data_IF_728614927258
#
_entry.id   IF_728614927258
#
_cell.length_a   1.000
_cell.length_b   1.000
_cell.length_c   1.000
_cell.angle_alpha   90.00
_cell.angle_beta   90.00
_cell.angle_gamma   90.00
#
_symmetry.space_group_name_H-M   'P 1'
#
loop_
_entity.id
_entity.type
_entity.pdbx_description
1 polymer ?
#
# COMPACT_ATOMS: atom_id res chain seq x y z
N UNK A 1 19.80 8.52 -4.69
CA UNK A 1 19.20 9.91 -3.99
C UNK A 1 17.51 9.23 -3.76
N UNK A 2 17.47 9.53 -2.68
CA UNK A 2 15.59 9.30 -2.37
C UNK A 2 14.92 10.09 -3.04
N UNK A 3 14.01 10.23 -4.27
CA UNK A 3 13.00 10.42 -4.50
C UNK A 3 11.70 10.61 -3.96
N UNK A 4 11.12 12.00 -3.31
CA UNK A 4 9.87 12.28 -2.79
C UNK A 4 9.10 12.27 -3.68
N UNK A 5 7.89 11.46 -3.25
CA UNK A 5 6.53 11.73 -4.00
C UNK A 5 5.84 12.19 -3.34
N UNK A 6 5.23 13.11 -4.34
CA UNK A 6 4.37 13.65 -3.34
C UNK A 6 2.88 13.58 -3.84
N UNK A 7 2.13 13.03 -3.01
CA UNK A 7 0.61 12.41 -3.79
C UNK A 7 -0.15 14.01 -4.03
N UNK A 8 -0.77 13.58 -5.38
CA UNK A 8 -1.55 14.68 -5.55
C UNK A 8 -3.01 15.05 -4.85
N UNK A 9 -2.99 16.76 -5.08
CA UNK A 9 -4.78 16.89 -3.99
C UNK A 9 -5.86 16.60 -4.70
N UNK A 10 -6.15 15.83 -5.80
CA UNK A 10 -6.82 15.56 -6.20
C UNK A 10 -6.67 13.64 -6.29
N UNK A 11 -7.54 13.50 -5.15
CA UNK A 11 -7.45 11.54 -5.34
C UNK A 11 -7.65 11.27 -6.60
N UNK A 12 -8.60 11.50 -7.70
CA UNK A 12 -8.76 10.50 -8.71
C UNK A 12 -7.58 10.62 -9.86
N UNK A 13 -6.20 11.59 -9.68
CA UNK A 13 -5.49 12.29 -10.16
C UNK A 13 -4.33 10.53 -10.23
N UNK A 14 -4.19 10.08 -9.10
CA UNK A 14 -3.41 9.09 -8.74
C UNK A 14 -3.59 7.70 -9.72
N UNK A 15 -5.22 7.08 -9.69
CA UNK A 15 -5.16 5.66 -10.25
C UNK A 15 -5.31 5.07 -8.94
N UNK A 16 -5.03 3.98 -9.46
CA UNK A 16 -4.96 2.40 -8.28
C UNK A 16 -4.09 2.52 -7.16
N UNK A 17 -3.90 2.61 -6.06
CA UNK A 17 -2.83 2.56 -5.05
C UNK A 17 -3.08 0.94 -4.95
N UNK A 18 -2.18 0.53 -4.50
CA UNK A 18 -1.44 -0.96 -3.68
C UNK A 18 -0.85 -0.75 -2.72
N UNK A 19 -1.54 -1.55 -1.94
CA UNK A 19 -0.96 -1.79 -0.63
C UNK A 19 -0.42 -3.25 0.16
N UNK A 20 0.96 -3.07 -0.19
CA UNK A 20 1.33 -4.64 0.01
C UNK A 20 1.77 -5.08 1.41
N UNK A 21 1.17 -5.74 2.28
CA UNK A 21 0.54 -6.17 3.47
C UNK A 21 0.10 -5.25 4.28
N UNK A 22 -1.36 -5.14 3.45
CA UNK A 22 -2.56 -4.22 4.31
C UNK A 22 -3.06 -3.89 5.22
N UNK A 23 -2.73 -5.39 6.12
CA UNK A 23 -3.30 -5.54 7.11
C UNK A 23 -2.32 -5.09 8.11
N UNK A 24 -1.47 -4.59 7.75
CA UNK A 24 -0.40 -3.98 9.27
C UNK A 24 -0.83 -3.50 9.67
N UNK A 25 -0.50 -3.12 11.05
CA UNK A 25 -0.38 -1.84 12.26
C UNK A 25 -0.72 -0.61 11.62
N UNK A 26 0.38 0.25 11.23
CA UNK A 26 0.34 1.36 10.46
C UNK A 26 0.13 0.98 8.77
N UNK A 27 0.03 0.34 7.90
CA UNK A 27 -0.57 0.74 6.81
C UNK A 27 -2.10 0.59 6.90
N UNK A 28 -2.81 -0.37 7.36
CA UNK A 28 -3.67 -0.35 7.74
C UNK A 28 -4.71 1.10 7.83
N UNK A 29 -4.25 1.47 9.28
CA UNK A 29 -4.95 3.28 9.13
C UNK A 29 -4.64 3.90 8.24
N UNK A 30 -3.21 4.19 7.37
CA UNK A 30 -3.01 5.04 5.94
C UNK A 30 -4.17 4.79 5.05
N UNK A 31 -4.33 3.28 4.63
CA UNK A 31 -5.19 2.94 3.91
C UNK A 31 -6.48 3.59 3.87
N UNK A 32 -7.27 3.35 5.41
CA UNK A 32 -8.27 3.73 5.69
C UNK A 32 -9.06 5.45 5.28
N UNK A 33 -7.93 6.40 5.92
CA UNK A 33 -7.68 7.36 5.77
C UNK A 33 -7.90 7.55 3.98
N UNK A 34 -7.43 7.33 3.43
CA UNK A 34 -7.17 7.13 1.97
C UNK A 34 -8.03 6.86 1.42
N UNK A 35 -8.79 6.19 1.89
CA UNK A 35 -10.25 5.78 0.95
C UNK A 35 -11.04 6.67 2.01
N UNK A 36 -11.12 7.13 3.02
CA UNK A 36 -12.07 8.18 3.43
C UNK A 36 -12.05 9.49 2.78
N UNK A 37 -10.49 9.50 2.05
CA UNK A 37 -10.62 10.80 1.30
C UNK A 37 -11.15 10.73 -0.07
N UNK A 38 -11.43 9.33 -0.88
CA UNK A 38 -11.47 9.14 -1.84
C UNK A 38 -10.77 8.87 -2.38
N UNK A 39 -9.48 8.08 -2.69
CA UNK A 39 -8.36 7.75 -3.12
C UNK A 39 -8.80 6.30 -3.59
N UNK A 40 -8.34 5.60 -4.68
CA UNK A 40 -9.04 4.20 -4.85
C UNK A 40 -7.60 3.31 -4.57
N UNK A 41 -8.13 2.36 -3.35
CA UNK A 41 -7.06 1.56 -2.41
C UNK A 41 -7.41 0.63 -2.85
N UNK A 42 -6.17 -0.67 -3.16
CA UNK A 42 -6.53 -1.75 -2.84
C UNK A 42 -4.89 -2.68 -2.29
N UNK A 43 -5.21 -3.83 -1.91
CA UNK A 43 -3.79 -4.38 -1.38
C UNK A 43 -3.53 -5.68 -1.25
N UNK A 44 -3.01 -6.60 -0.59
CA UNK A 44 -2.92 -7.77 -0.83
C UNK A 44 -1.85 -8.21 0.70
N UNK A 45 -2.83 -9.06 1.34
CA UNK A 45 -1.88 -9.58 2.62
C UNK A 45 -1.87 -11.44 2.89
N UNK A 46 -1.13 -11.43 3.44
CA UNK A 46 -1.31 -13.37 3.87
C UNK A 46 -2.23 -13.66 4.67
N UNK A 47 -2.55 -12.59 5.50
CA UNK A 47 -3.52 -12.78 6.56
C UNK A 47 -4.51 -12.29 6.65
N UNK A 48 -5.43 -13.12 7.34
CA UNK A 48 -6.87 -12.69 7.51
C UNK A 48 -7.41 -12.05 8.86
N UNK A 49 -6.54 -11.12 9.32
CA UNK A 49 -6.24 -10.41 10.39
C UNK A 49 -7.81 -9.58 10.84
N UNK A 50 -7.88 -8.87 11.89
CA UNK A 50 -8.93 -8.08 12.20
C UNK A 50 -8.97 -6.65 11.41
N UNK A 51 -7.66 -6.21 10.97
CA UNK A 51 -7.57 -4.97 10.39
C UNK A 51 -7.77 -5.33 8.86
N UNK A 52 -7.46 -6.69 8.14
CA UNK A 52 -7.71 -6.96 6.60
C UNK A 52 -9.24 -7.46 6.65
N UNK A 53 -9.94 -7.84 7.84
CA UNK A 53 -11.38 -7.80 7.84
C UNK A 53 -12.29 -6.38 8.18
N UNK A 54 -11.64 -5.53 8.53
CA UNK A 54 -12.12 -4.10 8.65
C UNK A 54 -12.26 -3.82 7.37
N UNK A 55 -11.26 -3.70 6.62
CA UNK A 55 -10.95 -2.69 5.40
C UNK A 55 -11.84 -3.46 4.34
N UNK A 56 -11.89 -4.77 4.28
CA UNK A 56 -12.97 -5.79 3.14
C UNK A 56 -14.37 -4.76 3.60
N UNK A 57 -14.70 -4.47 4.89
CA UNK A 57 -15.58 -4.03 5.12
C UNK A 57 -16.28 -3.01 4.80
N UNK A 58 -14.84 -2.02 4.81
CA UNK A 58 -15.37 -0.64 3.96
C UNK A 58 -15.30 -1.00 2.58
N UNK A 59 -15.67 -1.93 1.49
CA UNK A 59 -15.55 -2.29 0.22
C UNK A 59 -14.08 -2.19 -0.29
N UNK A 60 -12.91 -1.76 0.08
CA UNK A 60 -11.88 -2.09 -0.04
C UNK A 60 -11.54 -3.39 -0.65
N UNK A 61 -10.55 -3.78 -1.92
CA UNK A 61 -10.57 -4.74 -2.18
C UNK A 61 -9.17 -5.68 -1.69
N UNK A 62 -9.07 -6.63 -0.85
CA UNK A 62 -8.12 -7.56 -0.67
C UNK A 62 -8.09 -8.97 -1.01
N UNK A 63 -6.66 -8.85 -1.63
CA UNK A 63 -6.07 -10.05 -2.37
C UNK A 63 -5.32 -11.02 -1.30
N UNK A 64 -5.88 -12.11 -1.08
CA UNK A 64 -5.12 -13.37 -0.09
C UNK A 64 -3.75 -13.52 -0.84
N UNK A 65 -2.57 -13.33 -0.32
CA UNK A 65 -1.34 -13.51 -0.74
C UNK A 65 -1.10 -12.72 -1.69
N UNK A 66 0.38 -12.49 -2.38
CA UNK A 66 1.41 -11.80 -3.06
C UNK A 66 1.35 -12.39 -4.41
N UNK A 67 1.06 -11.81 -5.13
CA UNK A 67 1.54 -12.47 -6.81
C UNK A 67 1.28 -11.29 -7.79
N UNK A 68 1.76 -11.22 -8.58
CA UNK A 68 2.04 -10.52 -9.60
C UNK A 68 0.73 -9.64 -10.21
N UNK A 69 0.07 -10.98 -10.63
CA UNK A 69 -1.55 -10.50 -11.10
C UNK A 69 -2.65 -9.63 -10.28
N UNK A 70 -1.87 -9.58 -9.04
CA UNK A 70 -2.75 -7.99 -8.04
C UNK A 70 -2.60 -6.63 -8.69
N UNK A 71 -1.24 -6.48 -9.46
CA UNK A 71 -0.72 -5.62 -10.12
C UNK A 71 -1.58 -5.11 -11.28
N UNK A 72 -2.37 -6.03 -11.55
CA UNK A 72 -3.48 -5.20 -13.29
C UNK A 72 -3.74 -3.37 -12.92
N UNK A 73 -3.45 -2.43 -13.63
CA UNK A 73 -4.08 -1.10 -13.68
C UNK A 73 -4.03 -0.67 -12.05
N UNK A 74 -2.29 -0.95 -11.70
CA UNK A 74 -2.02 -0.36 -10.11
C UNK A 74 -1.04 0.78 -10.47
N UNK A 75 -0.92 1.98 -10.41
CA UNK A 75 -0.30 3.31 -10.50
C UNK A 75 0.58 3.33 -9.77
N UNK A 76 0.22 2.94 -8.33
CA UNK A 76 1.35 3.03 -7.72
C UNK A 76 1.25 1.98 -5.97
N UNK A 77 2.50 1.65 -6.12
CA UNK A 77 3.17 0.66 -5.04
C UNK A 77 3.51 1.58 -3.64
N UNK A 78 2.99 0.60 -2.71
CA UNK A 78 3.37 1.55 -0.93
C UNK A 78 3.40 -0.14 -0.73
N UNK A 79 4.73 -0.22 0.38
CA UNK A 79 4.90 -0.99 0.85
C UNK A 79 5.75 -0.87 2.33
N UNK A 80 5.81 -1.43 3.19
CA UNK A 80 6.71 -1.28 4.49
C UNK A 80 7.82 -1.85 4.22
N UNK A 81 8.71 -1.20 5.49
CA UNK A 81 10.53 -2.06 5.54
C UNK A 81 10.12 -3.90 6.03
N UNK A 82 9.13 -4.09 6.00
CA UNK A 82 8.86 -5.86 6.31
C UNK A 82 8.98 -6.21 4.88
N UNK A 83 8.73 -5.52 3.77
CA UNK A 83 8.72 -6.31 2.48
C UNK A 83 10.15 -6.54 2.27
N UNK A 84 10.28 -7.82 1.36
CA UNK A 84 11.70 -8.30 1.04
C UNK A 84 11.72 -7.63 -0.68
N UNK A 85 12.12 -7.12 -1.01
CA UNK A 85 11.97 -6.25 -2.37
C UNK A 85 12.48 -7.18 -3.93
N UNK A 86 13.31 -7.93 -3.27
CA UNK A 86 14.37 -8.83 -4.25
C UNK A 86 13.29 -10.00 -4.33
N UNK A 87 12.37 -10.37 -3.78
CA UNK A 87 11.42 -11.25 -3.66
C UNK A 87 9.96 -11.36 -3.94
N UNK A 88 9.44 -10.14 -3.09
CA UNK A 88 7.90 -10.06 -3.25
C UNK A 88 7.39 -10.04 -4.42
N UNK A 89 6.38 -10.40 -5.34
CA UNK A 89 6.16 -10.52 -6.71
C UNK A 89 5.62 -9.72 -7.09
N UNK A 90 4.62 -9.06 -6.07
CA UNK A 90 4.27 -7.38 -6.41
C UNK A 90 5.42 -6.11 -6.64
N UNK A 91 6.32 -6.46 -5.76
CA UNK A 91 7.47 -5.48 -5.90
C UNK A 91 8.46 -5.81 -7.12
N UNK A 92 8.33 -7.07 -7.44
CA UNK A 92 8.68 -7.22 -9.06
C UNK A 92 8.35 -6.79 -10.14
N UNK A 93 6.96 -6.76 -10.10
CA UNK A 93 5.87 -6.58 -10.84
C UNK A 93 5.74 -5.25 -11.20
N UNK A 94 5.81 -4.47 -10.06
CA UNK A 94 6.39 -3.06 -10.41
C UNK A 94 7.39 -2.22 -10.87
N UNK A 95 8.29 -2.96 -10.39
CA UNK A 95 9.56 -2.76 -11.35
C UNK A 95 9.48 -2.51 -12.78
N UNK A 96 9.30 -4.19 -13.38
CA UNK A 96 9.05 -4.28 -14.20
C UNK A 96 8.10 -3.60 -15.13
N UNK A 97 6.75 -3.43 -14.60
CA UNK A 97 6.21 -2.32 -15.39
C UNK A 97 6.50 -0.70 -15.04
N UNK A 98 7.27 -0.52 -14.19
CA UNK A 98 8.15 1.19 -14.72
C UNK A 98 6.73 1.70 -13.14
N UNK A 99 6.08 0.95 -12.44
CA UNK A 99 5.19 1.71 -11.41
C UNK A 99 5.75 1.98 -10.36
N UNK A 100 5.61 3.62 -10.04
CA UNK A 100 6.61 3.73 -8.72
C UNK A 100 6.25 2.96 -7.73
N UNK A 101 7.04 3.00 -6.69
CA UNK A 101 7.42 2.47 -5.22
C UNK A 101 7.43 3.07 -4.32
N UNK A 102 6.53 3.11 -3.34
CA UNK A 102 6.98 3.98 -2.34
C UNK A 102 7.11 3.33 -0.58
N UNK A 103 7.89 3.27 0.18
CA UNK A 103 8.45 2.88 1.43
C UNK A 103 7.48 3.71 2.33
N UNK A 104 6.81 3.10 3.22
CA UNK A 104 6.23 3.92 4.24
C UNK A 104 6.40 3.29 5.57
N UNK A 105 6.87 4.16 6.34
CA UNK A 105 8.08 4.36 7.69
C UNK A 105 7.22 4.70 8.54
N UNK A 106 6.27 3.83 9.26
CA UNK A 106 5.36 3.91 10.24
C UNK A 106 5.99 4.25 11.52
N UNK A 107 7.29 3.22 12.18
CA UNK A 107 7.94 3.53 13.12
C UNK A 107 8.61 4.67 13.17
N UNK A 108 9.56 5.17 12.55
CA UNK A 108 9.90 6.43 12.70
C UNK A 108 8.92 7.45 12.24
N UNK A 109 7.78 7.59 11.76
CA UNK A 109 6.52 8.56 11.84
C UNK A 109 6.54 8.54 13.61
N UNK A 110 6.05 7.61 13.95
CA UNK A 110 5.78 7.89 15.10
C UNK A 110 7.05 8.35 16.41
N UNK A 111 8.29 7.98 15.95
CA UNK A 111 9.33 8.12 17.00
C UNK A 111 9.66 9.51 16.62
N UNK A 112 8.98 10.45 15.76
CA UNK A 112 9.34 11.58 14.85
C UNK A 112 9.04 12.26 16.24
N UNK A 113 7.24 12.07 16.49
CA UNK A 113 5.97 12.42 17.20
C UNK A 113 6.13 12.25 18.55
N UNK A 114 7.13 11.51 19.09
CA UNK A 114 7.63 11.16 20.39
C UNK A 114 8.67 12.04 21.26
N UNK A 115 9.16 12.63 20.46
CA UNK A 115 10.58 13.15 21.22
C UNK A 115 10.01 14.37 22.13
#
# INVERSE_FOLDING_TARGET
MTQLYEMPSHPNAIGCVHFVGIGGIGMSGIVEIMHNLGYHVQGSDVSENANVQRLQNMGIKIFKGHDASNMADVALLVISSAIKTDENPEVLAARKLSIPVILFIYLDILNEFRA
#
